data_IF_837850636766
#
_entry.id   IF_837850636766
#
_cell.length_a   1.000
_cell.length_b   1.000
_cell.length_c   1.000
_cell.angle_alpha   90.00
_cell.angle_beta   90.00
_cell.angle_gamma   90.00
#
_symmetry.space_group_name_H-M   'P 1'
#
loop_
_entity.id
_entity.type
_entity.pdbx_description
1 polymer ?
#
# COMPACT_ATOMS: atom_id res chain seq x y z
N UNK A 1 36.86 32.27 -40.13
CA UNK A 1 36.57 32.31 -38.11
C UNK A 1 35.75 31.22 -37.79
N UNK A 2 35.76 30.11 -37.84
CA UNK A 2 34.22 29.27 -37.11
C UNK A 2 34.76 28.90 -35.77
N UNK A 3 34.09 30.16 -34.77
CA UNK A 3 33.88 29.36 -33.22
C UNK A 3 32.78 28.00 -32.92
N UNK A 4 33.22 26.97 -32.69
CA UNK A 4 32.58 25.85 -32.45
C UNK A 4 32.78 26.21 -30.50
N UNK A 5 31.68 26.24 -30.28
CA UNK A 5 31.39 26.18 -28.62
C UNK A 5 30.71 24.98 -28.61
N UNK A 6 32.31 24.22 -27.83
CA UNK A 6 32.33 22.84 -27.39
C UNK A 6 31.63 22.54 -26.08
N UNK A 7 30.34 22.18 -26.14
CA UNK A 7 29.76 21.51 -24.77
C UNK A 7 29.34 20.04 -24.82
N UNK A 8 31.05 19.98 -24.14
CA UNK A 8 30.79 18.47 -23.82
C UNK A 8 30.80 17.96 -22.44
N UNK A 9 30.29 17.21 -22.12
CA UNK A 9 31.28 16.33 -21.44
C UNK A 9 30.45 15.79 -19.82
N UNK A 10 29.60 16.49 -18.76
CA UNK A 10 28.87 15.65 -17.79
C UNK A 10 27.46 15.84 -17.97
N UNK A 11 26.48 16.75 -18.07
CA UNK A 11 25.74 17.04 -18.21
C UNK A 11 24.87 15.81 -19.36
N UNK A 12 24.88 15.82 -20.27
CA UNK A 12 24.60 14.98 -21.06
C UNK A 12 24.76 14.04 -20.84
N UNK A 13 25.63 13.22 -20.38
CA UNK A 13 25.54 11.57 -19.79
C UNK A 13 24.96 11.69 -18.21
N UNK A 14 24.68 12.00 -17.59
CA UNK A 14 23.61 12.48 -16.26
C UNK A 14 22.26 12.01 -17.08
N UNK A 15 21.87 12.87 -17.95
CA UNK A 15 20.55 12.93 -18.88
C UNK A 15 20.33 11.87 -19.52
N UNK A 16 20.97 11.22 -20.00
CA UNK A 16 20.85 9.56 -20.98
C UNK A 16 20.51 8.76 -19.91
N UNK A 17 21.30 8.55 -18.36
CA UNK A 17 21.43 7.50 -17.44
C UNK A 17 19.93 7.70 -16.70
N UNK A 18 19.70 8.79 -16.68
CA UNK A 18 18.28 9.21 -15.73
C UNK A 18 16.97 9.12 -15.89
N UNK A 19 16.86 9.25 -17.73
CA UNK A 19 15.78 9.65 -18.34
C UNK A 19 14.88 8.40 -18.30
N UNK A 20 16.06 7.19 -18.82
CA UNK A 20 15.08 5.86 -18.68
C UNK A 20 14.87 5.45 -17.99
N UNK A 21 15.23 5.88 -16.53
CA UNK A 21 14.55 5.46 -15.32
C UNK A 21 13.36 6.39 -14.91
N UNK A 22 13.52 7.96 -15.34
CA UNK A 22 12.40 8.64 -15.28
C UNK A 22 11.08 8.20 -16.22
N UNK A 23 11.40 7.79 -17.82
CA UNK A 23 10.86 7.21 -18.43
C UNK A 23 9.88 5.76 -17.49
N UNK A 24 10.67 4.87 -17.07
CA UNK A 24 10.00 3.82 -16.42
C UNK A 24 9.04 3.95 -15.38
N UNK A 25 9.33 5.00 -14.45
CA UNK A 25 8.77 5.66 -13.43
C UNK A 25 7.50 6.02 -13.69
N UNK A 26 7.47 6.98 -14.86
CA UNK A 26 6.41 7.96 -15.54
C UNK A 26 5.44 6.62 -16.03
N UNK A 27 6.25 5.62 -16.85
CA UNK A 27 5.14 3.99 -17.45
C UNK A 27 4.61 3.66 -16.49
N UNK A 28 4.97 3.54 -15.51
CA UNK A 28 4.70 2.36 -14.14
C UNK A 28 3.59 3.44 -14.20
N UNK A 29 3.76 4.46 -13.76
CA UNK A 29 2.90 5.43 -12.93
C UNK A 29 1.31 5.29 -13.77
N UNK A 30 1.57 5.62 -15.35
CA UNK A 30 0.88 6.18 -16.08
C UNK A 30 0.02 4.75 -15.83
N UNK A 31 0.88 3.46 -16.05
CA UNK A 31 -0.18 2.07 -16.32
C UNK A 31 -0.80 2.62 -15.18
N UNK A 32 -0.19 2.70 -14.33
CA UNK A 32 -1.21 2.26 -12.80
C UNK A 32 -2.49 2.80 -12.49
N UNK A 33 -2.26 3.87 -12.56
CA UNK A 33 -3.88 5.40 -13.50
C UNK A 33 -4.71 4.66 -13.94
N UNK A 34 -4.44 4.36 -15.31
CA UNK A 34 -5.42 3.27 -16.18
C UNK A 34 -5.78 1.91 -15.75
N UNK A 35 -5.37 1.11 -14.65
CA UNK A 35 -5.74 0.07 -14.58
C UNK A 35 -6.70 -0.29 -13.74
N UNK A 36 -7.87 -0.36 -13.41
CA UNK A 36 -8.54 -1.03 -12.62
C UNK A 36 -8.56 -1.79 -11.31
N UNK A 37 -8.45 -1.17 -9.93
CA UNK A 37 -8.30 -1.79 -9.40
C UNK A 37 -9.49 -3.38 -8.90
N UNK A 38 -8.32 -4.61 -8.55
CA UNK A 38 -9.15 -5.49 -8.62
C UNK A 38 -9.30 -6.50 -7.18
N UNK A 39 -8.88 -5.76 -6.23
CA UNK A 39 -9.44 -6.10 -4.92
C UNK A 39 -9.63 -4.64 -3.81
N UNK A 40 -9.61 -4.40 -2.55
CA UNK A 40 -9.95 -3.42 -1.59
C UNK A 40 -9.12 -4.09 -0.49
N UNK A 41 -7.72 -2.80 -0.37
CA UNK A 41 -6.57 -3.63 0.76
C UNK A 41 -7.48 -2.64 1.87
N UNK A 42 -7.30 -3.19 3.34
CA UNK A 42 -7.53 -2.17 4.42
C UNK A 42 -6.50 -2.72 5.88
N UNK A 43 -5.73 -1.71 5.41
CA UNK A 43 -4.99 -1.18 6.40
C UNK A 43 -5.38 -1.25 8.19
N UNK A 44 -5.41 -1.60 8.86
CA UNK A 44 -6.36 -1.54 9.78
C UNK A 44 -5.52 -1.21 10.97
N UNK A 45 -6.14 -1.44 12.33
CA UNK A 45 -5.78 -1.00 13.38
C UNK A 45 -7.07 -0.36 14.60
N UNK A 46 -7.45 -1.11 15.74
CA UNK A 46 -8.20 -1.00 16.55
C UNK A 46 -8.93 0.49 16.68
N UNK A 47 -9.83 1.32 16.44
CA UNK A 47 -10.47 1.91 16.76
C UNK A 47 -11.87 1.62 17.62
N UNK A 48 -12.14 2.63 18.51
CA UNK A 48 -13.51 2.02 19.52
C UNK A 48 -14.76 2.24 18.21
N UNK A 49 -14.76 3.32 17.26
CA UNK A 49 -15.34 3.80 16.95
C UNK A 49 -15.79 2.69 14.73
N UNK A 50 -14.77 2.27 14.39
CA UNK A 50 -14.75 1.61 13.82
C UNK A 50 -14.99 2.54 12.28
N UNK A 51 -14.19 3.39 12.18
CA UNK A 51 -14.62 4.29 11.34
C UNK A 51 -13.83 4.16 9.70
N UNK A 52 -13.04 3.00 9.58
CA UNK A 52 -12.24 2.28 8.53
C UNK A 52 -13.09 1.36 8.24
N UNK A 53 -13.62 0.70 8.75
CA UNK A 53 -14.96 -0.69 8.08
C UNK A 53 -15.93 0.00 7.93
N UNK A 54 -16.21 1.24 8.89
CA UNK A 54 -17.96 1.72 8.43
C UNK A 54 -17.56 2.51 6.72
N UNK A 55 -16.35 3.00 6.80
CA UNK A 55 -15.98 3.94 5.94
C UNK A 55 -16.08 2.81 4.61
N UNK A 56 -15.20 1.72 4.87
CA UNK A 56 -14.82 0.76 3.69
C UNK A 56 -16.19 0.04 3.24
N UNK A 57 -16.85 -0.32 4.03
CA UNK A 57 -18.29 -1.16 3.95
C UNK A 57 -19.08 -0.06 3.18
N UNK A 58 -19.24 1.32 3.55
CA UNK A 58 -20.17 2.31 2.33
C UNK A 58 -19.37 2.56 1.03
N UNK A 59 -17.80 2.29 1.05
CA UNK A 59 -17.25 2.20 -0.19
C UNK A 59 -17.42 1.00 -1.32
N UNK A 60 -16.88 0.06 -0.25
CA UNK A 60 -17.54 -1.09 -1.28
C UNK A 60 -18.81 -1.50 -1.88
N UNK A 61 -20.00 -0.96 -1.22
CA UNK A 61 -20.95 -0.60 -2.09
C UNK A 61 -20.92 -0.47 -3.45
N UNK A 62 -20.04 0.54 -3.47
CA UNK A 62 -19.59 1.08 -4.83
C UNK A 62 -18.93 0.70 -6.31
N UNK A 63 -18.59 -0.26 -5.32
CA UNK A 63 -17.60 -1.84 -6.17
C UNK A 63 -18.04 -3.17 -5.41
N UNK A 64 -19.27 -3.73 -6.07
CA UNK A 64 -20.05 -4.60 -5.62
C UNK A 64 -19.19 -6.01 -6.05
N UNK A 65 -18.48 -6.13 -6.53
CA UNK A 65 -17.65 -7.13 -7.25
C UNK A 65 -15.97 -7.44 -6.54
N UNK A 66 -15.24 -6.50 -6.06
CA UNK A 66 -14.03 -6.56 -5.17
C UNK A 66 -14.20 -6.97 -4.07
N UNK A 67 -13.42 -8.31 -3.76
CA UNK A 67 -13.05 -8.48 -2.65
C UNK A 67 -12.35 -7.84 -2.08
N UNK A 68 -12.73 -7.76 -0.50
CA UNK A 68 -11.97 -6.98 0.72
C UNK A 68 -11.00 -7.68 1.51
N UNK A 69 -9.92 -7.23 1.52
CA UNK A 69 -9.07 -7.72 2.19
C UNK A 69 -8.55 -6.60 3.48
N UNK A 70 -8.89 -7.18 4.86
CA UNK A 70 -8.50 -6.10 6.07
C UNK A 70 -7.30 -7.30 6.76
N UNK A 71 -6.17 -6.19 6.81
CA UNK A 71 -5.15 -6.96 7.40
C UNK A 71 -5.24 -5.86 8.86
N UNK A 72 -4.95 -6.84 10.07
CA UNK A 72 -5.23 -6.50 11.62
C UNK A 72 -6.49 -5.66 11.89
N UNK A 73 -6.42 -4.40 12.50
CA UNK A 73 -7.83 -3.82 13.23
C UNK A 73 -8.44 -4.45 14.30
N UNK A 74 -9.49 -4.25 13.99
CA UNK A 74 -10.67 -4.36 14.78
C UNK A 74 -11.43 -5.93 14.97
N UNK A 75 -11.94 -6.66 16.41
CA UNK A 75 -11.49 -8.06 16.34
C UNK A 75 -12.69 -8.22 15.34
N UNK A 76 -12.65 -9.56 14.54
CA UNK A 76 -13.35 -10.41 13.39
C UNK A 76 -14.66 -10.12 13.90
N UNK A 77 -15.51 -10.39 14.82
CA UNK A 77 -16.83 -10.15 15.54
C UNK A 77 -17.77 -8.49 14.86
N UNK A 78 -16.82 -7.95 15.20
CA UNK A 78 -17.09 -6.52 14.95
C UNK A 78 -17.33 -6.08 13.60
N UNK A 79 -15.63 -6.51 12.87
CA UNK A 79 -15.75 -6.16 11.66
C UNK A 79 -16.96 -6.85 10.41
N UNK A 80 -16.87 -8.05 11.00
CA UNK A 80 -18.48 -8.33 10.28
C UNK A 80 -19.40 -8.32 10.38
N UNK A 81 -19.90 -7.67 11.90
CA UNK A 81 -21.06 -7.06 11.97
C UNK A 81 -21.29 -5.67 10.78
N UNK A 82 -20.15 -4.94 11.28
CA UNK A 82 -20.51 -3.60 10.09
C UNK A 82 -20.52 -3.78 8.71
N UNK A 83 -19.76 -4.75 8.14
CA UNK A 83 -19.61 -5.16 6.60
C UNK A 83 -21.29 -5.90 6.64
N UNK A 84 -21.70 -6.95 7.36
CA UNK A 84 -23.05 -7.47 7.39
C UNK A 84 -24.16 -6.50 7.52
N UNK A 85 -24.02 -5.41 8.47
CA UNK A 85 -24.92 -4.49 8.26
C UNK A 85 -25.05 -3.25 7.10
N UNK A 86 -23.82 -2.96 6.40
CA UNK A 86 -24.27 -2.37 5.29
C UNK A 86 -24.63 -3.50 3.84
N UNK A 87 -24.50 -4.53 3.83
CA UNK A 87 -25.49 -5.55 3.06
C UNK A 87 -24.14 -6.02 1.95
N UNK A 88 -22.97 -5.97 2.67
CA UNK A 88 -21.63 -7.01 1.76
C UNK A 88 -21.67 -8.37 2.45
N UNK A 89 -21.75 -8.94 1.34
CA UNK A 89 -21.59 -10.83 1.02
C UNK A 89 -20.15 -10.95 2.04
N UNK A 90 -20.39 -11.61 2.74
CA UNK A 90 -19.38 -12.07 3.58
C UNK A 90 -18.10 -13.23 3.03
N UNK A 91 -18.63 -13.41 2.20
CA UNK A 91 -17.70 -14.25 0.80
C UNK A 91 -16.65 -13.22 0.10
N UNK A 92 -17.24 -12.17 0.12
CA UNK A 92 -16.21 -10.74 -0.17
C UNK A 92 -14.57 -10.41 0.96
N UNK A 93 -14.82 -10.64 1.88
CA UNK A 93 -14.69 -10.15 3.25
C UNK A 93 -13.44 -11.34 3.69
N UNK A 94 -12.04 -11.29 4.04
CA UNK A 94 -11.08 -11.72 3.97
C UNK A 94 -10.99 -10.67 5.30
N UNK A 95 -10.51 -12.23 6.03
CA UNK A 95 -9.79 -10.90 7.29
C UNK A 95 -8.27 -11.17 7.84
N UNK A 96 -7.46 -10.85 7.69
CA UNK A 96 -5.63 -11.37 7.90
C UNK A 96 -5.19 -10.94 9.61
N UNK A 97 -5.29 -11.86 10.72
CA UNK A 97 -4.83 -10.93 11.57
C UNK A 97 -3.31 -11.36 12.40
N UNK A 98 -2.72 -12.02 11.08
CA UNK A 98 -1.12 -12.55 11.17
C UNK A 98 -0.44 -11.67 11.65
N UNK A 99 -0.57 -9.77 10.76
CA UNK A 99 -0.12 -9.13 10.54
C UNK A 99 0.22 -8.80 12.07
N UNK A 100 1.25 -7.99 12.44
CA UNK A 100 1.42 -7.32 14.00
C UNK A 100 2.08 -5.82 13.78
N UNK A 101 2.38 -5.60 12.71
CA UNK A 101 2.79 -3.92 12.23
C UNK A 101 2.40 -3.71 11.01
N UNK A 102 3.13 -2.57 10.37
CA UNK A 102 2.45 -1.81 8.74
C UNK A 102 3.19 -2.48 8.03
N UNK A 103 4.66 -3.20 8.24
CA UNK A 103 5.00 -3.96 7.13
C UNK A 103 4.70 -5.13 6.92
N UNK A 104 4.38 -6.10 8.01
CA UNK A 104 3.52 -7.44 8.03
C UNK A 104 2.05 -7.24 7.45
N UNK A 105 1.67 -6.15 7.79
CA UNK A 105 0.45 -5.94 6.56
C UNK A 105 0.34 -6.02 5.58
N UNK A 106 1.02 -5.85 4.54
CA UNK A 106 1.66 -5.67 3.36
C UNK A 106 2.33 -7.52 2.94
N UNK A 107 2.99 -7.75 3.87
CA UNK A 107 4.24 -8.81 3.53
C UNK A 107 3.12 -10.27 3.24
N UNK A 108 2.18 -9.95 4.58
CA UNK A 108 1.04 -11.51 4.79
C UNK A 108 0.39 -11.53 3.63
N UNK A 109 0.08 -10.55 3.16
CA UNK A 109 -0.73 -10.58 1.59
C UNK A 109 -0.65 -10.85 0.16
N UNK A 110 0.70 -10.02 0.36
CA UNK A 110 1.12 -9.98 -1.25
C UNK A 110 1.52 -11.03 -2.53
N UNK A 111 1.88 -11.85 -1.51
CA UNK A 111 2.50 -13.25 -2.38
C UNK A 111 0.88 -13.57 -3.09
N UNK A 112 0.08 -13.66 -2.14
CA UNK A 112 -1.79 -14.12 -2.37
C UNK A 112 -2.19 -13.00 -3.71
N UNK A 113 -1.76 -11.86 -3.32
CA UNK A 113 -2.36 -11.17 -4.54
C UNK A 113 -1.77 -11.36 -5.90
N UNK A 114 -0.31 -11.41 -6.06
CA UNK A 114 0.13 -12.04 -6.86
C UNK A 114 0.14 -13.07 -7.62
N UNK A 115 -0.04 -14.04 -6.48
CA UNK A 115 -0.63 -15.82 -7.18
C UNK A 115 -2.17 -15.09 -7.99
N UNK A 116 -2.98 -14.81 -7.37
CA UNK A 116 -4.58 -14.06 -8.03
C UNK A 116 -4.29 -13.54 -9.28
N UNK A 117 -3.10 -12.98 -9.65
CA UNK A 117 -3.00 -11.95 -11.11
C UNK A 117 -3.29 -10.67 -10.58
N UNK A 118 -3.51 -10.34 -9.50
CA UNK A 118 -3.86 -8.74 -9.11
C UNK A 118 -2.58 -8.07 -9.52
N UNK A 119 -3.21 -7.04 -10.03
CA UNK A 119 -2.72 -5.97 -11.01
C UNK A 119 -2.51 -4.36 -10.13
N UNK A 120 -3.62 -3.89 -9.14
CA UNK A 120 -3.92 -2.65 -8.77
C UNK A 120 -4.51 -3.04 -7.79
N UNK A 121 -4.67 -2.27 -6.60
CA UNK A 121 -5.68 -2.20 -5.45
C UNK A 121 -6.60 -0.93 -5.00
N UNK A 122 -7.47 -0.88 -4.53
CA UNK A 122 -7.69 0.39 -3.57
C UNK A 122 -7.07 -0.03 -2.25
N UNK A 123 -6.03 1.22 -1.72
CA UNK A 123 -5.66 0.87 -0.09
C UNK A 123 -6.06 1.99 0.47
N UNK A 124 -6.83 1.24 1.28
CA UNK A 124 -7.24 2.20 2.37
C UNK A 124 -6.82 2.28 3.88
N UNK A 125 -6.76 3.57 4.62
CA UNK A 125 -6.13 3.91 6.14
C UNK A 125 -6.58 4.86 6.26
N UNK A 126 -6.33 5.29 7.56
CA UNK A 126 -6.20 6.46 8.17
C UNK A 126 -5.51 7.63 7.20
N UNK A 127 -6.32 8.68 7.00
CA UNK A 127 -4.61 10.08 6.57
C UNK A 127 -3.73 9.98 7.54
N UNK A 128 -3.72 9.76 8.94
CA UNK A 128 -2.11 9.83 9.56
C UNK A 128 -1.71 8.74 9.59
N UNK A 129 -2.29 7.45 9.26
CA UNK A 129 -0.81 6.40 8.51
C UNK A 129 -0.76 6.39 6.97
N UNK A 130 -1.66 7.03 6.18
CA UNK A 130 -1.76 6.75 4.90
C UNK A 130 -0.06 7.02 4.07
N UNK A 131 0.51 7.99 4.46
CA UNK A 131 1.96 8.54 4.22
C UNK A 131 2.86 7.22 4.57
N UNK A 132 3.10 6.38 5.22
CA UNK A 132 4.33 5.19 6.17
C UNK A 132 2.87 4.28 5.10
N UNK A 133 2.10 3.59 4.77
CA UNK A 133 1.52 3.19 4.28
C UNK A 133 2.07 2.79 2.65
N UNK A 134 1.77 4.22 2.09
CA UNK A 134 2.00 4.49 0.53
C UNK A 134 3.46 3.77 0.83
N UNK A 135 4.32 4.44 0.89
CA UNK A 135 5.98 4.33 1.15
C UNK A 135 6.13 2.24 1.16
N UNK A 136 5.40 1.99 2.34
CA UNK A 136 5.96 0.79 2.32
C UNK A 136 5.03 -0.37 1.20
N UNK A 137 3.59 0.34 0.75
CA UNK A 137 3.11 -0.33 -0.44
C UNK A 137 3.80 -0.25 -1.87
N UNK A 138 4.32 0.93 -2.04
CA UNK A 138 5.28 0.93 -3.31
C UNK A 138 6.68 0.37 -2.75
N UNK A 139 7.27 -0.25 -1.99
CA UNK A 139 8.07 -0.97 -1.74
C UNK A 139 7.85 -2.81 -2.41
N UNK A 140 6.79 -3.22 -0.98
CA UNK A 140 6.18 -4.63 -1.11
C UNK A 140 5.21 -4.52 -2.19
N UNK A 141 3.98 -4.02 -2.87
CA UNK A 141 3.23 -4.55 -3.86
C UNK A 141 3.59 -4.01 -5.11
N UNK A 142 4.72 -3.18 -4.98
CA UNK A 142 5.75 -2.56 -5.94
C UNK A 142 7.10 -3.64 -6.88
N UNK A 143 7.34 -4.24 -5.47
CA UNK A 143 7.89 -5.62 -6.01
C UNK A 143 7.63 -6.62 -6.45
N UNK A 144 5.89 -6.89 -6.71
CA UNK A 144 5.34 -7.84 -6.67
C UNK A 144 5.10 -7.46 -8.62
N UNK A 145 4.59 -6.25 -8.98
CA UNK A 145 4.06 -5.68 -9.77
C UNK A 145 2.66 -5.41 -9.68
N UNK A 146 2.85 -5.28 -8.31
CA UNK A 146 1.47 -4.30 -7.85
C UNK A 146 0.99 -2.58 -7.68
N UNK A 147 0.50 -2.33 -8.32
CA UNK A 147 0.38 -0.82 -8.23
C UNK A 147 -1.33 -0.68 -6.77
N UNK A 148 -1.18 0.33 -5.99
CA UNK A 148 -2.82 0.61 -5.17
C UNK A 148 -2.83 2.32 -5.96
N UNK A 149 -4.07 2.59 -5.19
CA UNK A 149 -4.79 3.24 -5.58
C UNK A 149 -5.28 4.19 -3.84
N UNK A 150 -4.62 4.78 -3.26
CA UNK A 150 -4.54 5.08 -1.94
C UNK A 150 -6.12 5.80 -1.82
N UNK A 151 -6.96 5.83 -0.24
CA UNK A 151 -8.29 6.33 -0.38
C UNK A 151 -7.91 6.18 1.30
N UNK A 152 -7.68 8.00 1.82
CA UNK A 152 -7.52 7.99 3.07
C UNK A 152 -9.17 8.00 3.24
N UNK A 153 -9.27 7.50 4.88
CA UNK A 153 -10.18 8.31 5.69
C UNK A 153 -9.76 8.94 6.77
N UNK A 154 -10.40 9.97 6.68
CA UNK A 154 -10.38 10.94 7.85
C UNK A 154 -10.25 10.84 9.30
N UNK A 155 -9.34 11.27 9.73
CA UNK A 155 -9.03 10.94 11.35
C UNK A 155 -8.66 12.48 12.01
N UNK A 156 -8.76 12.05 13.73
CA UNK A 156 -8.56 13.50 14.43
C UNK A 156 -6.84 14.08 14.28
N UNK A 157 -6.41 12.75 14.38
CA UNK A 157 -4.82 12.61 14.63
C UNK A 157 -3.80 13.54 13.25
N UNK A 158 -3.16 14.00 14.02
CA UNK A 158 -1.85 14.59 13.23
C UNK A 158 -0.76 13.83 12.82
N UNK A 159 -0.63 13.57 11.05
CA UNK A 159 -0.09 12.48 10.62
C UNK A 159 1.35 12.03 11.87
N UNK A 160 1.69 10.89 11.22
CA UNK A 160 2.79 10.21 11.83
C UNK A 160 3.79 10.61 11.60
N UNK A 161 5.14 10.83 12.51
CA UNK A 161 6.36 11.29 11.80
C UNK A 161 6.80 10.74 10.99
N UNK A 162 8.14 11.45 10.27
CA UNK A 162 8.39 10.83 9.21
C UNK A 162 9.30 9.90 9.54
N UNK A 163 10.00 9.52 10.12
CA UNK A 163 10.95 8.92 10.91
C UNK A 163 10.52 6.97 10.72
N UNK A 164 9.33 7.28 11.05
CA UNK A 164 8.69 5.68 10.99
C UNK A 164 8.38 5.31 9.72
N UNK A 165 8.00 6.53 8.59
CA UNK A 165 7.86 6.03 7.17
C UNK A 165 9.78 5.24 7.42
N UNK A 166 10.72 6.04 7.40
CA UNK A 166 11.74 6.15 6.75
C UNK A 166 11.95 4.67 7.28
N UNK A 167 12.01 4.35 8.66
CA UNK A 167 12.40 2.99 9.30
C UNK A 167 11.40 1.76 8.61
N UNK A 168 10.27 1.95 8.40
CA UNK A 168 9.69 0.68 7.95
C UNK A 168 9.92 0.56 6.23
N UNK A 169 9.98 1.51 5.54
CA UNK A 169 10.64 1.19 4.43
C UNK A 169 12.07 1.31 4.23
N UNK A 170 12.61 1.50 5.15
CA UNK A 170 13.99 0.17 5.09
C UNK A 170 14.00 -1.05 5.30
N UNK A 171 13.18 -1.27 6.48
CA UNK A 171 12.07 -3.24 7.10
C UNK A 171 11.87 -3.60 5.88
N UNK A 172 10.91 -2.82 5.37
CA UNK A 172 10.09 -3.41 3.80
C UNK A 172 11.50 -3.44 2.11
N UNK A 173 12.44 -2.86 2.30
CA UNK A 173 13.00 -3.18 1.26
C UNK A 173 14.88 -4.14 1.66
N UNK A 174 14.81 -4.73 3.67
CA UNK A 174 15.12 -5.46 3.51
C UNK A 174 14.14 -7.10 3.59
N UNK A 175 12.89 -6.65 3.71
CA UNK A 175 12.27 -7.82 3.79
C UNK A 175 12.08 -8.32 1.90
N UNK A 176 12.31 -7.29 0.94
CA UNK A 176 11.93 -7.58 -0.40
C UNK A 176 13.45 -8.38 -0.66
N UNK A 177 14.90 -8.01 -0.37
CA UNK A 177 15.79 -8.64 -0.87
C UNK A 177 16.04 -9.87 0.07
N UNK A 178 15.57 -10.27 1.72
CA UNK A 178 15.84 -11.05 2.09
C UNK A 178 14.85 -12.37 2.77
N UNK A 179 13.64 -11.78 2.66
CA UNK A 179 12.32 -12.27 3.13
C UNK A 179 12.03 -12.08 4.44
N UNK A 180 13.52 -11.53 5.27
CA UNK A 180 13.05 -11.31 6.58
C UNK A 180 12.65 -9.89 6.79
N UNK A 181 11.16 -9.96 7.98
CA UNK A 181 10.48 -9.36 8.36
C UNK A 181 10.50 -8.27 9.51
N UNK A 182 11.83 -9.06 10.02
CA UNK A 182 12.01 -7.85 11.68
C UNK A 182 11.22 -8.08 12.48
N UNK A 183 10.03 -8.55 12.77
CA UNK A 183 8.76 -8.26 13.35
C UNK A 183 9.10 -9.06 15.02
N UNK A 184 10.09 -9.89 15.08
CA UNK A 184 10.34 -10.75 16.02
C UNK A 184 11.18 -9.94 17.24
N UNK A 185 11.84 -8.91 16.46
CA UNK A 185 12.78 -8.30 17.49
C UNK A 185 11.92 -7.34 18.44
N UNK A 186 10.95 -6.97 18.07
CA UNK A 186 10.07 -6.19 19.17
C UNK A 186 9.44 -7.01 19.99
N UNK A 187 9.35 -8.10 20.53
CA UNK A 187 8.94 -8.94 21.41
C UNK A 187 10.09 -9.15 23.04
N UNK A 188 10.96 -8.01 21.93
CA UNK A 188 11.68 -7.69 23.36
C UNK A 188 12.46 -6.48 24.03
N UNK A 189 11.80 -5.66 24.04
CA UNK A 189 11.82 -4.66 24.29
C UNK A 189 10.59 -3.69 25.05
#
# INVERSE_FOLDING_TARGET
>A
MKNNLLFRGKSFQFVVLFLPLLMFLGYQEAKNNDTQPQAIIVLGGSTKNLEREKFTAKFARQHPNLPILISGGSPPTFTRQVFAKAGINSQRLHLDYEAVDTVTNFTTLVDDLQARGVKNVYLITSDFHMRRACVIGEIVLGSRGIGFKPISVPSENTPEPIEKSVRDGARALLWVATGYTGANDSKHR
#
